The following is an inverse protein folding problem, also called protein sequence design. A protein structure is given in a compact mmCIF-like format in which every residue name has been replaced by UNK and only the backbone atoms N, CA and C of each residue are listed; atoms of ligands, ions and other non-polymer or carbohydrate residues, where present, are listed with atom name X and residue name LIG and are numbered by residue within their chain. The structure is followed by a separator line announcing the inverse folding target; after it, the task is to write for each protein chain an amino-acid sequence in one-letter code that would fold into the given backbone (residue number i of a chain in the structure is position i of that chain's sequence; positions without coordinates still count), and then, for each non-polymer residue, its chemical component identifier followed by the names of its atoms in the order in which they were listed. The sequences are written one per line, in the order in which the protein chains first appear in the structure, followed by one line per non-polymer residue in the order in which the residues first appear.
data_IF_092089947752
#
_entry.id   IF_092089947752
#
_cell.length_a   1.000
_cell.length_b   1.000
_cell.length_c   1.000
_cell.angle_alpha   90.00
_cell.angle_beta   90.00
_cell.angle_gamma   90.00
#
_symmetry.space_group_name_H-M   'P 1'
#
loop_
_entity.id
_entity.type
_entity.pdbx_description
1 polymer ?
#
# COMPACT_ATOMS: atom_id res chain seq x y z
N UNK A 1 -22.64 33.88 -13.31
CA UNK A 1 -22.59 33.81 -11.93
C UNK A 1 -22.06 32.73 -11.37
N UNK A 2 -20.38 32.65 -11.04
CA UNK A 2 -19.58 32.14 -11.56
C UNK A 2 -19.23 31.89 -9.59
N UNK A 3 -19.63 30.84 -9.09
CA UNK A 3 -19.76 30.15 -8.00
C UNK A 3 -18.03 29.50 -7.56
N UNK A 4 -17.07 30.61 -7.53
CA UNK A 4 -16.17 29.94 -6.94
C UNK A 4 -16.33 29.26 -5.43
N UNK A 5 -15.53 27.83 -5.35
CA UNK A 5 -15.80 26.76 -4.08
C UNK A 5 -15.30 27.62 -3.42
N UNK A 6 -15.62 28.07 -2.00
CA UNK A 6 -15.12 28.74 -1.08
C UNK A 6 -14.03 27.54 0.15
N UNK A 7 -12.48 27.94 0.00
CA UNK A 7 -11.69 27.35 0.43
C UNK A 7 -12.06 27.56 1.94
N UNK A 8 -12.85 26.18 2.82
CA UNK A 8 -12.98 26.28 4.01
C UNK A 8 -11.97 26.09 4.84
N UNK A 9 -11.26 26.87 5.01
CA UNK A 9 -9.46 26.90 6.47
C UNK A 9 -10.14 26.61 7.58
N UNK A 10 -10.61 25.14 7.67
CA UNK A 10 -10.14 24.55 9.11
C UNK A 10 -8.60 23.84 8.91
N UNK A 11 -7.74 24.32 9.27
CA UNK A 11 -6.49 24.01 8.75
C UNK A 11 -6.04 22.66 9.94
N UNK A 12 -7.16 21.34 9.68
CA UNK A 12 -6.44 20.28 10.82
C UNK A 12 -5.17 19.85 10.33
N UNK A 13 -4.68 19.87 11.27
CA UNK A 13 -3.22 19.39 11.60
C UNK A 13 -2.85 17.97 10.65
N UNK A 14 -2.36 18.04 9.21
CA UNK A 14 -2.56 16.71 8.82
C UNK A 14 -1.57 15.99 9.25
N UNK A 15 -1.61 14.96 10.06
CA UNK A 15 -0.63 13.68 10.28
C UNK A 15 -0.38 13.09 9.38
N UNK A 16 0.53 13.40 8.51
CA UNK A 16 1.39 12.85 7.44
C UNK A 16 2.26 12.34 8.20
N UNK A 17 2.59 10.74 7.85
CA UNK A 17 3.45 9.74 8.20
C UNK A 17 2.46 8.64 9.35
N UNK A 18 1.36 9.44 9.95
CA UNK A 18 0.31 8.51 11.07
C UNK A 18 0.03 6.89 10.85
N UNK A 19 0.15 6.21 11.07
CA UNK A 19 -0.31 4.69 10.54
C UNK A 19 -1.93 4.62 10.82
N UNK A 20 -2.78 4.58 9.87
CA UNK A 20 -3.84 4.44 9.79
C UNK A 20 -4.56 3.07 9.12
N UNK A 21 -5.86 2.81 10.44
CA UNK A 21 -6.77 1.65 9.81
C UNK A 21 -7.53 2.11 9.41
N UNK A 22 -8.28 1.45 7.78
CA UNK A 22 -9.33 2.22 7.14
C UNK A 22 -10.50 1.07 7.05
N UNK A 23 -11.53 0.96 7.14
CA UNK A 23 -12.92 0.15 6.34
C UNK A 23 -13.07 1.14 5.25
N UNK A 24 -13.35 0.53 4.15
CA UNK A 24 -13.98 1.23 3.25
C UNK A 24 -14.65 0.05 2.09
N UNK A 25 -15.40 0.52 1.02
CA UNK A 25 -16.13 -0.04 0.32
C UNK A 25 -15.09 -0.01 -1.24
N UNK A 26 -14.95 -1.21 -1.30
CA UNK A 26 -14.15 -0.89 -2.82
C UNK A 26 -15.12 -1.35 -3.73
N UNK A 27 -14.58 -0.96 -5.19
CA UNK A 27 -15.28 -1.42 -6.33
C UNK A 27 -14.46 -2.54 -7.16
N UNK A 28 -16.38 -3.56 -7.55
CA UNK A 28 -15.90 -5.07 -7.62
C UNK A 28 -16.02 -4.56 -9.25
N UNK A 29 -15.25 -5.43 -10.04
CA UNK A 29 -14.97 -5.22 -11.46
C UNK A 29 -15.83 -6.84 -11.62
N UNK A 30 -16.70 -6.73 -12.55
CA UNK A 30 -17.62 -7.70 -12.61
C UNK A 30 -17.48 -8.25 -14.29
N UNK A 31 -17.57 -9.56 -15.01
CA UNK A 31 -17.50 -9.59 -16.45
C UNK A 31 -18.16 -11.07 -16.22
N UNK A 32 -19.04 -10.55 -17.37
CA UNK A 32 -20.22 -11.57 -18.21
C UNK A 32 -21.27 -12.49 -17.32
N UNK A 33 -21.31 -11.29 -16.12
CA UNK A 33 -22.27 -11.88 -14.96
C UNK A 33 -23.22 -10.44 -15.20
N UNK A 34 -24.78 -10.74 -14.48
CA UNK A 34 -25.83 -9.59 -14.04
C UNK A 34 -24.50 -8.55 -13.21
N UNK A 35 -24.80 -7.58 -13.57
CA UNK A 35 -24.34 -6.72 -12.47
C UNK A 35 -25.00 -6.35 -11.52
N UNK A 36 -26.73 -6.69 -11.72
CA UNK A 36 -27.50 -6.34 -10.16
C UNK A 36 -27.23 -7.12 -8.88
N UNK A 37 -26.22 -8.09 -9.04
CA UNK A 37 -26.12 -9.22 -8.31
C UNK A 37 -24.81 -8.46 -7.60
N UNK A 38 -24.22 -7.51 -7.73
CA UNK A 38 -22.65 -6.97 -7.23
C UNK A 38 -23.02 -6.13 -5.99
N UNK A 39 -22.62 -6.39 -5.16
CA UNK A 39 -22.37 -4.89 -3.99
C UNK A 39 -20.94 -4.67 -4.13
N UNK A 40 -20.44 -2.87 -3.79
CA UNK A 40 -19.08 -2.83 -3.22
C UNK A 40 -18.62 -3.70 -2.06
N UNK A 41 -17.70 -3.97 -2.34
CA UNK A 41 -16.33 -4.84 -1.10
C UNK A 41 -16.29 -4.41 -0.35
N UNK A 42 -16.86 -4.73 0.80
CA UNK A 42 -16.36 -3.91 2.47
C UNK A 42 -14.96 -4.53 2.21
N UNK A 43 -13.98 -3.60 2.80
CA UNK A 43 -12.71 -4.10 2.66
C UNK A 43 -11.91 -3.27 3.93
N UNK A 44 -11.15 -3.70 4.31
CA UNK A 44 -10.15 -2.98 5.63
C UNK A 44 -8.49 -2.84 5.19
N UNK A 45 -7.75 -2.42 5.61
CA UNK A 45 -6.50 -1.99 5.57
C UNK A 45 -5.90 -1.19 6.37
N UNK A 46 -4.91 -1.05 6.66
CA UNK A 46 -3.55 -0.34 7.16
C UNK A 46 -2.63 0.50 6.42
N UNK A 47 -2.10 1.36 6.27
CA UNK A 47 -1.03 2.17 6.24
C UNK A 47 -0.67 3.03 6.52
N UNK A 48 0.34 3.95 6.05
CA UNK A 48 0.70 5.29 6.26
C UNK A 48 0.51 6.37 5.93
N UNK A 49 -0.18 7.16 6.59
CA UNK A 49 -1.08 8.22 6.07
C UNK A 49 -0.19 9.55 5.23
N UNK A 50 0.30 9.43 3.99
CA UNK A 50 0.71 10.09 2.60
C UNK A 50 0.11 11.50 2.75
N UNK A 51 -1.09 11.49 2.31
CA UNK A 51 -2.26 12.67 1.60
C UNK A 51 -3.50 12.39 2.50
N UNK A 52 -3.80 13.98 2.58
CA UNK A 52 -5.21 13.84 3.20
C UNK A 52 -5.66 15.28 2.83
N UNK A 53 -7.01 14.97 2.02
CA UNK A 53 -7.40 16.12 1.12
C UNK A 53 -9.18 16.18 1.55
N UNK A 54 -9.98 17.62 1.18
CA UNK A 54 -11.39 17.28 1.60
C UNK A 54 -12.39 15.49 1.08
N UNK A 55 -11.52 15.87 -0.11
CA UNK A 55 -12.23 14.54 -0.60
C UNK A 55 -11.64 12.95 -0.62
N UNK A 56 -10.25 12.94 -0.50
CA UNK A 56 -9.62 11.77 -0.45
C UNK A 56 -8.60 11.67 0.42
N UNK A 57 -8.01 10.29 0.68
CA UNK A 57 -6.78 9.87 1.62
C UNK A 57 -6.19 8.77 0.75
N UNK A 58 -4.47 9.07 0.68
CA UNK A 58 -3.80 8.40 0.47
C UNK A 58 -2.72 7.75 1.46
N UNK A 59 -2.79 6.34 1.71
CA UNK A 59 -2.21 5.45 2.56
C UNK A 59 -0.80 4.71 1.43
N UNK A 60 0.37 4.60 2.13
CA UNK A 60 1.11 3.93 1.64
C UNK A 60 1.39 2.81 2.73
N UNK A 61 1.43 1.57 1.68
CA UNK A 61 1.30 -0.10 2.83
C UNK A 61 2.74 0.17 2.90
N UNK A 62 4.16 0.05 2.36
CA UNK A 62 4.95 -0.15 2.48
C UNK A 62 6.31 1.34 1.70
N UNK A 63 7.25 1.36 2.76
CA UNK A 63 8.41 2.38 2.54
C UNK A 63 9.78 2.52 3.19
N UNK A 64 10.94 2.49 2.13
CA UNK A 64 12.07 2.58 2.51
C UNK A 64 12.26 3.65 3.82
N UNK A 65 13.21 2.76 4.74
CA UNK A 65 13.62 3.66 5.33
C UNK A 65 14.91 4.45 5.06
N UNK A 66 15.33 4.20 4.48
CA UNK A 66 16.32 4.82 3.94
C UNK A 66 16.49 3.87 2.43
N UNK A 67 17.14 5.18 1.46
CA UNK A 67 17.22 4.35 -0.19
C UNK A 67 17.69 2.94 -0.28
N UNK A 68 16.78 1.76 -0.90
CA UNK A 68 17.78 0.71 -1.10
C UNK A 68 19.03 0.97 -2.53
N UNK A 69 19.75 0.39 -2.17
CA UNK A 69 21.26 0.36 -3.46
C UNK A 69 20.12 0.11 -5.05
N UNK A 70 19.08 -0.86 -5.06
CA UNK A 70 18.41 -0.77 -6.18
C UNK A 70 16.96 -0.03 -6.23
N UNK A 71 16.68 0.68 -5.87
CA UNK A 71 16.08 1.61 -5.60
C UNK A 71 15.67 2.50 -6.57
N UNK A 72 14.80 2.87 -7.68
CA UNK A 72 14.71 3.62 -8.64
C UNK A 72 14.69 5.18 -7.97
N UNK A 73 14.98 6.25 -8.46
CA UNK A 73 15.08 7.41 -8.10
C UNK A 73 14.19 8.55 -9.21
N UNK A 74 13.04 8.80 -8.75
CA UNK A 74 12.41 8.95 -6.63
C UNK A 74 12.03 7.29 -6.73
N UNK A 75 12.11 7.39 -5.40
CA UNK A 75 11.32 5.89 -5.00
C UNK A 75 9.87 6.21 -5.53
N UNK A 76 9.82 4.88 -6.13
CA UNK A 76 8.55 4.33 -6.49
C UNK A 76 7.45 3.74 -5.51
N UNK A 77 6.89 4.81 -4.57
CA UNK A 77 6.30 3.90 -3.30
C UNK A 77 4.85 3.69 -3.98
N UNK A 78 4.56 2.27 -3.28
CA UNK A 78 3.36 1.55 -3.71
C UNK A 78 2.15 1.51 -2.68
N UNK A 79 0.83 2.82 -2.93
CA UNK A 79 -0.04 3.37 -1.73
C UNK A 79 -1.54 2.78 -2.70
N UNK A 80 -2.63 3.35 -1.64
CA UNK A 80 -4.23 3.02 -2.02
C UNK A 80 -4.63 4.59 -2.41
N UNK A 81 -5.35 5.46 -2.84
CA UNK A 81 -6.16 5.84 -3.01
C UNK A 81 -7.61 5.85 -2.49
N UNK A 82 -8.25 6.61 -0.69
CA UNK A 82 -9.56 5.94 -0.65
C UNK A 82 -10.35 7.12 -1.01
N UNK A 83 -11.35 7.66 -1.41
CA UNK A 83 -12.20 8.17 -1.60
C UNK A 83 -12.71 8.37 -0.28
N UNK A 84 -12.93 9.95 -0.03
CA UNK A 84 -14.02 9.96 1.74
C UNK A 84 -15.33 9.65 1.88
N UNK A 85 -16.00 9.46 0.53
CA UNK A 85 -17.36 9.19 0.38
C UNK A 85 -17.51 7.83 0.74
N UNK A 86 -16.27 6.79 0.17
CA UNK A 86 -16.47 5.00 0.50
C UNK A 86 -15.76 4.40 1.50
N UNK A 87 -15.08 5.37 2.61
CA UNK A 87 -14.47 5.35 3.96
C UNK A 87 -15.96 5.17 4.52
N UNK A 88 -16.18 3.83 5.45
CA UNK A 88 -16.83 4.09 6.50
C UNK A 88 -15.61 4.01 7.95
N UNK A 89 -14.98 3.59 7.95
CA UNK A 89 -14.38 4.04 9.24
C UNK A 89 -13.07 4.52 9.31
N UNK A 90 -12.29 5.36 10.13
CA UNK A 90 -10.93 5.63 10.21
C UNK A 90 -10.59 5.66 11.16
N UNK A 91 -9.26 5.43 11.90
CA UNK A 91 -8.75 5.02 13.30
C UNK A 91 -7.17 4.94 12.89
N UNK A 92 -6.94 6.04 13.55
CA UNK A 92 -5.24 6.99 13.42
C UNK A 92 -4.87 5.83 14.61
N UNK A 93 -3.64 4.85 14.48
CA UNK A 93 -3.24 4.37 15.25
C UNK A 93 -1.85 5.11 15.67
N UNK A 94 -1.78 4.87 17.75
CA UNK A 94 -0.75 5.72 18.03
C UNK A 94 0.69 5.43 17.97
N UNK A 95 1.15 4.45 17.01
CA UNK A 95 2.25 3.88 16.93
C UNK A 95 3.36 4.69 17.63
N UNK A 96 3.40 5.80 17.67
CA UNK A 96 4.99 6.44 17.46
C UNK A 96 4.78 6.46 19.57
N UNK A 97 3.71 7.10 19.79
CA UNK A 97 3.30 6.55 21.35
C UNK A 97 4.31 5.41 21.99
N UNK A 98 3.64 4.19 21.48
CA UNK A 98 3.61 2.74 21.79
C UNK A 98 5.36 2.53 21.23
N UNK A 99 6.26 3.03 20.60
CA UNK A 99 7.24 2.99 19.83
C UNK A 99 8.31 3.56 20.73
N UNK A 100 7.86 4.51 21.07
CA UNK A 100 8.66 6.06 21.97
C UNK A 100 8.98 5.08 23.66
N UNK A 101 7.76 3.91 23.83
CA UNK A 101 7.67 3.69 25.64
C UNK A 101 8.10 2.11 25.18
N UNK A 102 8.24 1.73 23.86
CA UNK A 102 8.63 0.48 24.64
C UNK A 102 9.92 0.02 23.50
N UNK A 103 10.11 0.56 22.39
CA UNK A 103 11.28 0.50 21.68
C UNK A 103 13.10 0.99 22.70
N UNK A 104 12.73 1.93 23.48
CA UNK A 104 13.35 2.73 24.17
C UNK A 104 13.54 2.11 25.79
N UNK A 105 12.91 0.83 26.00
CA UNK A 105 12.81 -0.14 27.04
C UNK A 105 13.14 -1.59 26.77
N UNK A 106 14.29 -1.67 26.22
CA UNK A 106 14.92 -2.85 26.12
C UNK A 106 16.42 -2.98 25.18
N UNK A 107 17.26 -2.77 26.27
CA UNK A 107 19.33 -3.07 26.25
C UNK A 107 18.98 -4.71 25.96
N UNK A 108 17.76 -5.42 26.01
CA UNK A 108 17.96 -6.87 25.94
C UNK A 108 16.69 -7.81 25.35
N UNK A 109 16.15 -7.26 24.67
CA UNK A 109 15.86 -8.56 23.41
C UNK A 109 15.87 -8.64 21.64
N UNK A 110 16.69 -8.24 21.64
CA UNK A 110 17.29 -8.78 19.94
C UNK A 110 16.76 -10.01 19.53
N UNK A 111 15.15 -10.04 19.06
CA UNK A 111 14.54 -10.99 18.39
C UNK A 111 15.13 -11.21 17.00
N UNK A 112 16.33 -11.68 16.60
CA UNK A 112 16.86 -12.19 15.50
C UNK A 112 15.74 -13.00 14.98
N UNK A 113 15.22 -12.26 14.23
CA UNK A 113 14.34 -12.85 12.53
C UNK A 113 15.25 -12.82 11.93
N UNK A 114 16.10 -13.84 11.66
CA UNK A 114 16.81 -14.29 9.79
C UNK A 114 15.77 -14.40 9.45
N UNK A 115 14.50 -14.22 8.66
CA UNK A 115 14.52 -14.66 7.23
C UNK A 115 15.64 -15.12 6.57
N UNK A 116 16.05 -16.08 6.65
CA UNK A 116 16.71 -16.91 5.32
C UNK A 116 15.93 -17.20 4.15
N UNK A 117 15.87 -16.17 3.18
CA UNK A 117 16.21 -16.42 2.16
C UNK A 117 16.66 -17.86 1.61
N UNK A 118 16.22 -18.84 1.48
CA UNK A 118 16.46 -20.26 1.15
C UNK A 118 17.23 -19.83 -0.27
N UNK A 119 18.71 -20.36 -0.80
CA UNK A 119 19.15 -20.61 -1.91
C UNK A 119 18.80 -21.02 -3.00
N UNK A 120 17.11 -21.85 -2.62
CA UNK A 120 17.01 -22.47 -3.89
C UNK A 120 15.65 -21.43 -4.47
N UNK A 121 15.41 -20.44 -3.62
CA UNK A 121 14.23 -19.02 -4.63
C UNK A 121 14.84 -18.35 -5.91
N UNK A 122 16.19 -18.00 -5.54
CA UNK A 122 17.32 -17.23 -6.36
C UNK A 122 17.95 -18.42 -7.41
N UNK A 123 17.72 -19.67 -7.66
CA UNK A 123 17.57 -20.52 -8.82
C UNK A 123 16.45 -20.44 -9.83
N UNK A 124 15.64 -20.25 -8.88
CA UNK A 124 13.81 -20.89 -9.97
C UNK A 124 13.96 -19.17 -10.57
N UNK A 125 14.25 -18.28 -10.69
CA UNK A 125 14.29 -17.12 -11.63
C UNK A 125 14.92 -17.16 -13.14
N UNK A 126 16.41 -18.23 -13.03
CA UNK A 126 17.10 -18.01 -13.74
C UNK A 126 16.66 -18.79 -14.97
N UNK A 127 15.76 -19.65 -14.83
CA UNK A 127 15.33 -20.82 -16.11
C UNK A 127 15.16 -19.76 -17.32
N UNK A 128 15.99 -19.59 -17.84
CA UNK A 128 16.00 -19.13 -19.18
C UNK A 128 14.86 -20.49 -20.08
N UNK A 129 13.88 -19.62 -21.12
CA UNK A 129 12.76 -20.29 -22.03
C UNK A 129 13.76 -20.83 -22.67
N UNK A 130 13.64 -22.13 -22.96
CA UNK A 130 13.54 -23.01 -23.94
C UNK A 130 13.93 -22.07 -25.64
N UNK A 131 14.99 -21.71 -26.36
CA UNK A 131 14.47 -21.56 -27.93
C UNK A 131 14.07 -22.49 -28.48
N UNK A 132 12.66 -22.22 -29.15
CA UNK A 132 12.09 -23.10 -30.33
C UNK A 132 13.08 -23.23 -32.01
N UNK A 133 13.86 -24.52 -31.77
CA UNK A 133 14.46 -24.52 -33.02
C UNK A 133 13.31 -24.99 -34.18
N UNK A 134 12.91 -24.37 -34.36
CA UNK A 134 12.20 -24.90 -36.30
C UNK A 134 12.65 -25.75 -37.04
N UNK A 135 12.35 -27.03 -37.20
CA UNK A 135 13.15 -28.10 -37.70
C UNK A 135 12.25 -27.58 -39.40
N UNK A 136 12.89 -27.27 -40.09
CA UNK A 136 12.56 -27.47 -41.86
C UNK A 136 12.80 -27.98 -42.19
N UNK A 137 12.59 -29.63 -42.25
CA UNK A 137 12.76 -30.76 -42.70
C UNK A 137 12.25 -30.55 -44.37
N UNK A 138 13.16 -30.84 -45.44
CA UNK A 138 12.84 -31.08 -46.94
C UNK A 138 12.39 -32.69 -46.74
N UNK A 139 11.39 -32.85 -47.60
CA UNK A 139 10.93 -33.79 -48.50
C UNK A 139 9.94 -33.57 -50.24
#
# INVERSE_FOLDING_TARGET
MTLQPKLDSTTRKQNVGALVYVRYLDHVLFRNADAGLFKPALRETVGWLHRETADALWILWERSVEPLPHERSPDEESGLVLLKSDIVQIHRLPLQKILNGLLFRSSALTLHCRVSASAEEAKNSARKKPEETGNRGNA
#
